data_IF_240902406443
#
_entry.id   IF_240902406443
#
_cell.length_a   1.000
_cell.length_b   1.000
_cell.length_c   1.000
_cell.angle_alpha   90.00
_cell.angle_beta   90.00
_cell.angle_gamma   90.00
#
_symmetry.space_group_name_H-M   'P 1'
#
loop_
_entity.id
_entity.type
_entity.pdbx_description
1 polymer ?
#
# COMPACT_ATOMS: atom_id res chain seq x y z
N UNK A 1 4.15 6.30 28.58
CA UNK A 1 4.59 6.71 27.39
C UNK A 1 5.28 5.67 27.39
N UNK A 2 6.03 4.57 26.32
CA UNK A 2 7.24 3.94 26.17
C UNK A 2 7.86 4.87 24.91
N UNK A 3 9.24 5.11 26.00
CA UNK A 3 10.09 5.90 25.06
C UNK A 3 11.35 4.34 24.55
N UNK A 4 11.55 4.87 22.95
CA UNK A 4 12.10 4.02 22.28
C UNK A 4 13.64 4.83 22.37
N UNK A 5 14.55 4.37 22.99
CA UNK A 5 15.70 5.13 24.08
C UNK A 5 16.74 5.16 22.65
N UNK A 6 18.24 4.61 22.87
CA UNK A 6 19.31 4.67 22.13
C UNK A 6 19.72 3.24 21.59
N UNK A 7 18.44 2.05 21.65
CA UNK A 7 18.44 1.08 20.24
C UNK A 7 16.82 0.62 20.27
N UNK A 8 16.85 -0.56 19.60
CA UNK A 8 15.30 -0.13 18.67
C UNK A 8 15.01 -1.10 20.10
N UNK A 9 13.52 -1.25 20.10
CA UNK A 9 12.66 -1.75 20.66
C UNK A 9 11.87 -2.81 20.25
N UNK A 10 11.76 -4.02 21.22
CA UNK A 10 10.90 -5.23 20.60
C UNK A 10 9.88 -5.40 22.08
N UNK A 11 8.60 -5.61 21.54
CA UNK A 11 7.83 -6.12 21.86
C UNK A 11 7.01 -7.38 21.59
N UNK A 12 7.57 -8.64 22.30
CA UNK A 12 7.04 -10.13 21.91
C UNK A 12 5.36 -10.53 22.87
N UNK A 13 5.07 -11.17 22.17
CA UNK A 13 3.55 -11.45 22.75
C UNK A 13 3.55 -12.60 22.20
N UNK A 14 3.67 -13.63 23.32
CA UNK A 14 3.43 -15.27 22.86
C UNK A 14 2.21 -15.53 22.92
N UNK A 15 1.96 -16.91 21.97
CA UNK A 15 0.65 -17.66 22.33
C UNK A 15 -0.21 -16.88 21.71
N UNK A 16 -1.17 -17.69 21.96
CA UNK A 16 -2.81 -16.51 21.75
C UNK A 16 -3.51 -16.01 22.90
N UNK A 17 -2.71 -14.71 22.58
CA UNK A 17 -2.45 -13.42 23.82
C UNK A 17 -2.34 -12.23 23.19
N UNK A 18 -3.34 -11.70 24.01
CA UNK A 18 -3.34 -10.04 23.48
C UNK A 18 -2.67 -9.43 24.25
N UNK A 19 -1.68 -8.23 24.15
CA UNK A 19 -1.20 -7.23 24.79
C UNK A 19 -1.81 -5.90 24.20
N UNK A 20 -2.81 -5.25 25.30
CA UNK A 20 -2.92 -3.99 24.47
C UNK A 20 -2.65 -3.02 25.18
N UNK A 21 -1.82 -1.81 24.19
CA UNK A 21 -1.40 -0.50 24.97
C UNK A 21 -2.32 0.67 24.38
N UNK A 22 -2.92 1.43 25.47
CA UNK A 22 -2.79 2.80 24.81
C UNK A 22 -2.54 4.04 25.00
N UNK A 23 -1.32 3.76 25.37
CA UNK A 23 -0.16 4.69 25.35
C UNK A 23 0.49 5.57 24.18
N UNK A 24 1.49 6.51 24.77
CA UNK A 24 2.16 6.56 23.33
C UNK A 24 3.27 5.93 23.78
N UNK A 25 3.36 5.19 22.43
CA UNK A 25 5.07 4.95 21.87
C UNK A 25 5.77 5.91 21.40
N UNK A 26 7.10 6.83 21.70
CA UNK A 26 7.75 7.29 20.88
C UNK A 26 9.20 7.32 21.13
N UNK A 27 10.30 8.46 20.52
CA UNK A 27 11.24 8.10 20.31
C UNK A 27 11.78 7.74 18.80
N UNK A 28 12.99 8.04 18.11
CA UNK A 28 13.91 7.50 17.02
C UNK A 28 14.44 6.40 16.75
N UNK A 29 14.25 5.09 17.28
CA UNK A 29 14.55 4.13 16.92
C UNK A 29 13.24 3.32 16.49
N UNK A 30 13.41 1.93 15.99
CA UNK A 30 12.70 1.24 15.29
C UNK A 30 11.47 0.18 16.81
N UNK A 31 10.36 -0.31 16.45
CA UNK A 31 9.95 -0.77 16.84
C UNK A 31 9.75 -2.52 15.96
N UNK A 32 9.68 -3.44 16.92
CA UNK A 32 9.70 -4.92 16.43
C UNK A 32 8.26 -5.05 17.26
N UNK A 33 7.62 -5.77 16.40
CA UNK A 33 6.69 -6.88 16.83
C UNK A 33 7.00 -8.05 16.65
N UNK A 34 7.15 -9.04 17.78
CA UNK A 34 7.49 -10.81 17.80
C UNK A 34 6.79 -11.66 18.84
N UNK A 35 6.91 -12.61 18.46
CA UNK A 35 6.12 -13.47 19.18
C UNK A 35 4.26 -13.63 18.72
N UNK A 36 3.70 -15.15 18.39
CA UNK A 36 2.60 -15.56 17.75
C UNK A 36 1.21 -14.78 17.94
N UNK A 37 1.60 -13.50 18.97
CA UNK A 37 0.22 -13.78 19.75
C UNK A 37 -0.05 -12.40 19.30
N UNK A 38 -1.13 -11.01 19.38
CA UNK A 38 -1.18 -10.22 19.36
C UNK A 38 -0.99 -8.73 19.74
N UNK A 39 -0.22 -7.61 19.35
CA UNK A 39 -0.38 -6.52 19.97
C UNK A 39 -1.14 -5.47 19.07
N UNK A 40 -1.65 -5.08 20.22
CA UNK A 40 -2.57 -3.93 19.59
C UNK A 40 -2.29 -2.53 20.21
N UNK A 41 -2.34 -1.73 19.56
CA UNK A 41 -1.78 -0.30 19.75
C UNK A 41 -2.68 0.76 19.65
N UNK A 42 -3.44 1.42 20.75
CA UNK A 42 -5.03 2.26 20.34
C UNK A 42 -4.53 3.57 20.55
N UNK A 43 -3.12 3.86 20.62
CA UNK A 43 -2.55 4.94 21.23
C UNK A 43 -1.92 5.61 19.58
N UNK A 44 -2.33 7.35 19.94
CA UNK A 44 -1.43 7.80 18.61
C UNK A 44 0.29 7.93 18.97
N UNK A 45 0.95 6.48 18.19
CA UNK A 45 2.05 6.77 18.45
C UNK A 45 3.20 7.83 17.45
N UNK A 46 4.14 8.45 18.12
CA UNK A 46 5.19 8.96 17.69
C UNK A 46 6.63 8.96 17.23
N UNK A 47 7.56 7.42 17.64
CA UNK A 47 8.27 6.85 16.96
C UNK A 47 8.38 7.52 15.80
N UNK A 48 9.41 8.03 15.43
CA UNK A 48 10.01 7.62 14.10
C UNK A 48 10.91 6.94 13.10
N UNK A 49 11.17 5.56 14.30
CA UNK A 49 11.62 4.36 13.22
C UNK A 49 11.09 3.71 12.83
N UNK A 50 11.56 2.80 12.23
CA UNK A 50 10.98 1.03 11.38
C UNK A 50 9.77 0.79 12.24
N UNK A 51 8.41 0.27 12.35
CA UNK A 51 7.51 -0.98 12.64
C UNK A 51 8.05 -2.11 11.86
N UNK A 52 8.48 -3.21 12.08
CA UNK A 52 9.02 -4.64 11.91
C UNK A 52 7.99 -5.42 12.21
N UNK A 53 7.21 -6.02 11.45
CA UNK A 53 5.94 -6.81 12.26
C UNK A 53 6.94 -8.56 11.88
N UNK A 54 7.85 -9.27 12.36
CA UNK A 54 8.46 -10.24 12.45
C UNK A 54 7.47 -11.75 12.65
N UNK A 55 6.60 -11.59 13.62
CA UNK A 55 5.80 -12.38 13.51
C UNK A 55 4.29 -12.07 14.36
N UNK A 56 3.71 -12.87 14.43
CA UNK A 56 1.84 -12.59 15.13
C UNK A 56 1.28 -11.21 14.06
N UNK A 57 0.65 -10.71 15.13
CA UNK A 57 -0.13 -9.75 14.85
C UNK A 57 -0.27 -8.19 15.57
N UNK A 58 0.32 -7.29 14.80
CA UNK A 58 -0.01 -5.75 15.08
C UNK A 58 -1.10 -5.69 14.88
N UNK A 59 -1.99 -5.04 15.49
CA UNK A 59 -3.52 -4.64 15.40
C UNK A 59 -3.25 -2.90 15.61
N UNK A 60 -3.81 -2.31 14.80
CA UNK A 60 -3.73 -0.74 15.56
C UNK A 60 -5.39 0.18 15.17
N UNK A 61 -6.16 0.39 16.25
CA UNK A 61 -6.89 1.09 16.76
C UNK A 61 -6.86 2.67 16.82
N UNK A 62 -5.23 3.16 17.13
CA UNK A 62 -4.96 4.03 16.57
C UNK A 62 -4.25 4.10 15.77
N UNK A 63 -3.40 5.32 15.88
CA UNK A 63 -2.20 5.39 14.44
C UNK A 63 -0.29 5.26 14.76
N UNK A 64 -0.03 4.84 13.81
CA UNK A 64 1.43 5.00 13.73
C UNK A 64 1.63 6.61 13.32
N UNK A 65 3.62 6.76 13.28
CA UNK A 65 3.71 8.01 12.90
C UNK A 65 3.34 7.95 11.54
N UNK A 66 3.57 8.65 10.92
CA UNK A 66 3.13 8.98 9.31
C UNK A 66 4.61 8.91 9.05
N UNK A 67 6.02 9.22 9.57
CA UNK A 67 6.88 8.55 9.17
C UNK A 67 7.74 7.59 8.96
N UNK A 68 6.98 6.29 9.69
CA UNK A 68 7.27 4.79 9.70
C UNK A 68 7.19 4.36 8.76
N UNK A 69 8.41 3.51 8.44
CA UNK A 69 8.33 2.33 7.60
C UNK A 69 7.53 0.98 7.80
N UNK A 70 7.14 0.46 7.34
CA UNK A 70 6.60 -0.60 8.10
C UNK A 70 6.94 -1.86 7.19
N UNK A 71 7.62 -3.11 7.83
CA UNK A 71 7.67 -4.02 7.21
C UNK A 71 7.14 -5.07 7.88
N UNK A 72 6.06 -6.24 6.71
CA UNK A 72 5.40 -7.07 7.32
C UNK A 72 6.10 -8.45 6.84
N UNK A 73 7.02 -9.11 7.65
CA UNK A 73 7.29 -11.07 7.37
C UNK A 73 6.03 -11.86 7.07
N UNK A 74 6.69 -12.52 5.76
CA UNK A 74 5.60 -13.53 5.85
C UNK A 74 5.07 -14.31 6.85
N UNK A 75 4.05 -14.69 7.16
CA UNK A 75 3.27 -15.14 7.73
C UNK A 75 3.14 -14.13 9.18
N UNK A 76 3.04 -12.91 9.09
CA UNK A 76 2.98 -11.74 10.41
C UNK A 76 1.62 -11.24 9.98
N UNK A 77 1.07 -10.59 10.31
CA UNK A 77 -0.13 -9.73 10.00
C UNK A 77 0.01 -8.11 10.69
N UNK A 78 -0.39 -7.30 10.00
CA UNK A 78 -0.82 -5.80 10.29
C UNK A 78 -2.31 -5.41 9.64
N UNK A 79 -2.90 -5.74 10.72
CA UNK A 79 -3.81 -5.05 11.39
C UNK A 79 -4.83 -4.20 11.48
N UNK A 80 -5.01 -3.00 10.24
CA UNK A 80 -5.38 -2.03 10.46
C UNK A 80 -6.66 -1.22 10.51
N UNK A 81 -7.04 -1.06 11.77
CA UNK A 81 -8.91 -0.32 12.32
C UNK A 81 -8.65 0.61 12.42
N UNK A 82 -7.79 1.83 11.97
CA UNK A 82 -8.15 2.95 11.73
C UNK A 82 -7.45 3.85 10.77
N UNK A 83 -8.43 4.55 10.45
CA UNK A 83 -7.06 5.52 9.24
C UNK A 83 -5.87 5.99 9.47
N UNK A 84 -5.20 5.43 8.69
CA UNK A 84 -3.76 5.88 8.99
C UNK A 84 -2.82 6.13 7.96
N UNK A 85 -1.64 6.85 8.35
CA UNK A 85 -0.25 7.63 6.87
C UNK A 85 0.37 6.45 7.19
N UNK A 86 1.28 5.76 6.50
CA UNK A 86 2.36 5.58 6.80
C UNK A 86 3.58 6.02 6.05
N UNK A 87 4.74 5.77 6.27
CA UNK A 87 5.64 6.63 5.11
C UNK A 87 6.30 5.05 4.03
N UNK A 88 6.51 4.19 4.28
CA UNK A 88 5.97 2.78 3.62
C UNK A 88 5.62 1.90 3.86
N UNK A 89 5.45 0.90 3.00
CA UNK A 89 4.69 -1.03 2.83
C UNK A 89 5.79 -1.62 2.23
N UNK A 90 6.44 -2.60 3.26
CA UNK A 90 7.02 -3.59 2.91
C UNK A 90 6.70 -4.68 2.74
N UNK A 91 7.32 -5.83 2.41
CA UNK A 91 7.58 -7.38 3.03
C UNK A 91 6.30 -8.17 2.14
N UNK A 92 6.27 -9.55 2.70
CA UNK A 92 5.91 -10.67 2.01
C UNK A 92 4.53 -11.02 3.10
N UNK A 93 4.25 -10.58 4.44
CA UNK A 93 2.87 -11.05 5.05
C UNK A 93 1.66 -10.54 4.15
N UNK A 94 0.59 -10.20 5.91
CA UNK A 94 -0.35 -9.91 5.26
C UNK A 94 -1.26 -8.25 5.63
N UNK A 95 -1.76 -7.82 5.15
CA UNK A 95 -2.38 -6.89 5.65
C UNK A 95 -4.05 -6.53 6.02
N UNK A 96 -4.36 -6.28 6.64
CA UNK A 96 -6.29 -6.85 6.99
C UNK A 96 -6.03 -4.88 7.18
N UNK A 97 -7.17 -4.58 6.15
CA UNK A 97 -8.04 -3.38 6.10
C UNK A 97 -8.99 -3.06 6.88
N UNK A 98 -9.59 -2.37 7.89
CA UNK A 98 -11.07 -3.07 8.45
C UNK A 98 -12.10 -2.20 7.44
N UNK A 99 -13.31 -1.95 7.74
CA UNK A 99 -13.89 -1.68 6.60
C UNK A 99 -13.83 0.29 7.11
N UNK A 100 -14.52 0.71 5.67
CA UNK A 100 -14.29 2.28 5.75
C UNK A 100 -12.96 2.89 6.44
N UNK A 101 -12.00 2.28 7.03
CA UNK A 101 -10.96 2.54 6.87
C UNK A 101 -9.78 3.43 5.37
N UNK A 102 -8.94 3.85 5.46
CA UNK A 102 -7.99 4.52 4.69
C UNK A 102 -6.62 4.71 4.52
N UNK A 103 -6.09 3.31 4.52
CA UNK A 103 -4.52 3.55 4.69
C UNK A 103 -3.98 3.91 4.06
N UNK A 104 -3.15 5.10 3.63
CA UNK A 104 -2.17 5.71 2.83
C UNK A 104 -0.85 5.56 3.21
N UNK A 105 0.18 5.27 2.11
CA UNK A 105 1.40 4.54 1.95
C UNK A 105 2.70 5.88 1.12
N UNK A 106 3.61 5.64 0.65
CA UNK A 106 4.18 6.53 -0.24
C UNK A 106 5.07 7.33 0.36
N UNK A 107 6.34 7.32 0.00
CA UNK A 107 7.62 8.87 0.14
C UNK A 107 7.78 8.75 -1.33
N UNK A 108 9.21 9.11 -1.16
CA UNK A 108 10.04 9.25 -2.53
C UNK A 108 10.90 7.83 -2.78
N UNK A 109 10.35 6.88 -1.87
CA UNK A 109 11.83 5.65 -2.37
C UNK A 109 10.78 4.93 -2.97
N UNK A 110 11.38 3.68 -3.68
CA UNK A 110 10.34 2.04 -4.06
C UNK A 110 10.15 1.32 -2.94
N UNK A 111 9.04 0.85 -2.87
CA UNK A 111 8.83 0.11 -2.29
C UNK A 111 8.44 -1.02 -2.82
N UNK A 112 8.13 -2.40 -2.41
CA UNK A 112 7.40 -3.90 -3.20
C UNK A 112 6.75 -4.13 -1.47
N UNK A 113 5.50 -4.72 -1.54
CA UNK A 113 4.88 -5.30 -1.46
C UNK A 113 3.89 -6.71 -1.91
N UNK A 114 4.88 -7.44 -1.85
CA UNK A 114 4.62 -9.10 -1.79
C UNK A 114 3.55 -9.75 -1.03
N UNK A 115 3.03 -9.31 -0.35
CA UNK A 115 1.97 -10.07 0.69
C UNK A 115 0.52 -10.06 0.35
N UNK A 116 -0.50 -10.25 0.86
CA UNK A 116 -1.61 -10.15 0.48
C UNK A 116 -2.07 -8.82 1.38
N UNK A 117 -2.98 -7.62 0.92
CA UNK A 117 -3.80 -6.59 1.08
C UNK A 117 -5.06 -7.14 0.84
N UNK A 118 -6.12 -7.33 2.20
CA UNK A 118 -6.97 -8.20 2.49
C UNK A 118 -8.14 -6.96 3.24
N UNK A 119 -9.36 -7.44 3.59
CA UNK A 119 -10.52 -6.17 4.09
C UNK A 119 -11.37 -5.86 3.37
N UNK A 120 -11.80 -4.52 3.60
CA UNK A 120 -13.04 -4.06 3.31
C UNK A 120 -12.70 -2.28 3.17
N UNK A 121 -11.82 -1.97 3.61
CA UNK A 121 -10.71 -0.71 3.47
C UNK A 121 -10.37 -0.32 2.43
N UNK A 122 -9.74 0.99 2.08
CA UNK A 122 -9.23 1.67 0.75
C UNK A 122 -7.77 1.84 1.38
N UNK A 123 -6.95 1.59 0.46
CA UNK A 123 -5.63 1.77 -0.10
C UNK A 123 -5.29 3.26 -0.51
N UNK A 124 -4.25 4.00 -0.33
CA UNK A 124 -4.05 5.30 -0.65
C UNK A 124 -2.52 5.28 -1.03
N UNK A 125 -1.59 5.47 -2.18
CA UNK A 125 -0.83 5.98 -2.67
C UNK A 125 -0.52 7.59 -2.71
N UNK A 126 0.34 7.82 -1.59
CA UNK A 126 1.05 9.10 -1.93
C UNK A 126 2.65 9.53 -1.76
N UNK A 127 3.21 10.29 -2.08
CA UNK A 127 4.60 10.20 -1.95
C UNK A 127 4.83 10.16 -3.86
N UNK A 128 5.94 10.28 -4.08
CA UNK A 128 6.63 10.31 -5.66
C UNK A 128 6.64 9.17 -6.40
N UNK A 129 7.96 8.47 -5.18
CA UNK A 129 8.22 6.87 -5.63
C UNK A 129 7.17 5.67 -5.76
N UNK A 130 7.36 4.86 -6.47
CA UNK A 130 6.91 3.73 -6.53
C UNK A 130 6.37 2.70 -5.51
N UNK A 131 4.93 2.55 -5.61
CA UNK A 131 4.44 1.09 -5.01
C UNK A 131 4.39 -0.21 -5.59
N UNK A 132 5.15 -1.14 -5.45
CA UNK A 132 4.79 -2.32 -6.29
C UNK A 132 4.40 -3.10 -5.65
N UNK A 133 2.93 -3.42 -6.04
CA UNK A 133 1.83 -4.48 -5.60
C UNK A 133 1.83 -6.00 -6.34
N UNK A 134 2.94 -6.68 -5.74
CA UNK A 134 3.18 -7.72 -6.58
C UNK A 134 2.39 -9.47 -6.32
N UNK A 135 1.62 -9.16 -5.04
CA UNK A 135 1.13 -9.93 -4.73
C UNK A 135 -0.62 -10.02 -5.01
N UNK A 136 -1.24 -11.02 -4.64
CA UNK A 136 -3.12 -11.02 -5.39
C UNK A 136 -3.53 -10.27 -4.34
N UNK A 137 -4.11 -9.36 -4.02
CA UNK A 137 -4.47 -8.59 -3.12
C UNK A 137 -6.43 -9.15 -3.34
N UNK A 138 -6.67 -8.95 -2.21
CA UNK A 138 -8.41 -9.31 -1.52
C UNK A 138 -9.16 -8.25 -1.02
N UNK A 139 -8.33 -7.26 -0.67
CA UNK A 139 -9.39 -5.69 -0.22
C UNK A 139 -10.26 -5.62 -1.08
N UNK A 140 -11.78 -4.71 -1.29
CA UNK A 140 -12.52 -4.29 -1.77
C UNK A 140 -13.03 -3.37 -1.80
N UNK A 141 -12.45 -2.50 -0.87
CA UNK A 141 -11.81 -1.02 -0.84
C UNK A 141 -11.47 -0.55 -2.64
N UNK A 142 -11.97 0.61 -2.24
CA UNK A 142 -11.21 1.52 -3.64
C UNK A 142 -9.79 1.86 -3.41
N UNK A 143 -9.10 2.29 -4.29
CA UNK A 143 -7.65 2.49 -4.87
C UNK A 143 -7.59 3.87 -5.23
N UNK A 144 -6.58 4.90 -4.95
CA UNK A 144 -6.55 6.16 -4.59
C UNK A 144 -4.88 6.36 -4.93
N UNK A 145 -4.58 7.28 -6.14
CA UNK A 145 -3.31 7.24 -6.38
C UNK A 145 -3.30 8.79 -6.09
N UNK A 146 -2.92 9.44 -5.38
CA UNK A 146 -2.68 11.09 -5.23
C UNK A 146 -1.35 11.78 -5.87
N UNK A 147 -0.18 10.81 -5.66
CA UNK A 147 0.74 10.76 -6.60
C UNK A 147 1.70 9.78 -6.79
N UNK A 148 3.14 9.90 -7.48
CA UNK A 148 3.74 8.60 -7.60
C UNK A 148 3.33 7.58 -8.59
N UNK A 149 4.00 6.38 -8.11
CA UNK A 149 3.26 5.32 -9.19
C UNK A 149 2.92 4.49 -8.45
N UNK A 150 1.80 3.29 -8.27
CA UNK A 150 1.73 2.24 -8.13
C UNK A 150 1.62 1.53 -9.43
N UNK A 151 2.61 0.23 -9.32
CA UNK A 151 3.01 -0.67 -10.20
C UNK A 151 2.61 -2.20 -9.71
N UNK A 152 1.68 -2.62 -10.96
CA UNK A 152 0.63 -3.80 -11.39
C UNK A 152 1.58 -4.75 -12.41
N UNK A 153 1.49 -6.13 -11.97
CA UNK A 153 1.87 -7.02 -13.10
C UNK A 153 0.00 -7.79 -13.63
N UNK A 154 -1.20 -7.87 -12.51
CA UNK A 154 -2.64 -8.27 -13.26
C UNK A 154 -3.43 -7.12 -12.50
N UNK A 155 -4.59 -7.27 -12.67
CA UNK A 155 -5.91 -6.55 -11.62
C UNK A 155 -5.86 -7.44 -10.60
N UNK A 156 -5.17 -7.95 -9.90
CA UNK A 156 -5.47 -8.59 -8.78
C UNK A 156 -4.73 -7.87 -7.94
N UNK A 157 -3.76 -6.91 -8.11
CA UNK A 157 -2.82 -6.43 -7.67
C UNK A 157 -3.56 -5.04 -6.98
N UNK A 158 -4.57 -4.43 -7.73
CA UNK A 158 -5.78 -3.81 -7.08
C UNK A 158 -6.85 -4.48 -6.04
N UNK A 159 -6.54 -5.37 -5.38
CA UNK A 159 -7.62 -6.10 -4.72
C UNK A 159 -9.14 -6.68 -5.71
N UNK A 160 -9.82 -7.22 -4.99
CA UNK A 160 -11.30 -7.51 -5.78
C UNK A 160 -12.03 -6.63 -6.70
N UNK A 161 -12.38 -6.74 -7.86
CA UNK A 161 -13.22 -6.48 -8.86
C UNK A 161 -14.63 -5.95 -8.23
N UNK A 162 -15.10 -4.63 -8.23
CA UNK A 162 -16.45 -4.42 -7.61
C UNK A 162 -17.44 -5.90 -8.76
N UNK A 163 -18.46 -6.13 -8.32
CA UNK A 163 -19.74 -6.74 -8.69
C UNK A 163 -20.46 -6.47 -10.17
N UNK A 164 -20.61 -4.73 -9.80
CA UNK A 164 -20.82 -3.75 -10.94
C UNK A 164 -19.88 -2.49 -11.04
N UNK A 165 -20.49 -2.27 -12.34
CA UNK A 165 -19.74 -0.90 -12.43
C UNK A 165 -19.83 -0.17 -11.24
N UNK A 166 -18.55 0.20 -10.91
CA UNK A 166 -18.57 1.50 -9.60
C UNK A 166 -17.67 2.52 -10.36
N UNK A 167 -17.89 3.67 -10.17
CA UNK A 167 -17.47 4.91 -10.81
C UNK A 167 -16.15 5.81 -9.33
N UNK A 168 -15.18 5.18 -10.00
CA UNK A 168 -13.99 6.08 -8.75
C UNK A 168 -13.66 4.62 -7.62
N UNK A 169 -13.90 3.34 -8.01
CA UNK A 169 -12.92 2.72 -7.63
C UNK A 169 -11.42 2.46 -7.50
N UNK A 170 -11.13 3.00 -8.84
CA UNK A 170 -9.73 3.19 -9.09
C UNK A 170 -9.42 4.65 -8.75
N UNK A 171 -9.08 5.86 -8.33
CA UNK A 171 -9.10 7.44 -8.63
C UNK A 171 -7.46 7.57 -8.83
N UNK A 172 -7.34 8.24 -10.41
CA UNK A 172 -6.19 8.77 -10.41
C UNK A 172 -6.05 10.39 -10.56
N UNK A 173 -5.79 11.07 -9.51
CA UNK A 173 -5.58 12.55 -8.43
C UNK A 173 -4.30 12.54 -8.59
N UNK A 174 -3.27 13.08 -9.40
CA UNK A 174 -2.34 13.30 -10.11
C UNK A 174 -0.73 12.62 -10.17
N UNK A 175 -1.51 10.73 -9.64
CA UNK A 175 -0.18 10.00 -9.53
C UNK A 175 -0.76 8.81 -11.18
N UNK A 176 0.02 7.40 -11.16
CA UNK A 176 0.03 7.00 -12.40
C UNK A 176 -0.03 5.38 -12.08
N UNK A 177 -0.10 4.85 -12.80
CA UNK A 177 -0.98 3.41 -12.47
C UNK A 177 -0.25 2.87 -13.70
N UNK A 178 0.74 1.99 -13.14
CA UNK A 178 1.74 1.14 -14.36
C UNK A 178 1.56 -0.15 -14.51
N UNK A 179 1.06 -0.51 -15.73
CA UNK A 179 1.13 -2.33 -15.95
C UNK A 179 2.90 -2.21 -16.29
N UNK A 180 2.83 -3.52 -15.92
CA UNK A 180 4.75 -4.46 -16.15
C UNK A 180 3.88 -5.72 -16.88
N UNK A 181 2.85 -5.89 -17.08
CA UNK A 181 2.73 -7.14 -17.59
C UNK A 181 1.27 -7.03 -18.78
N UNK A 182 1.16 -8.13 -19.67
CA UNK A 182 0.35 -8.32 -20.20
C UNK A 182 -1.15 -8.70 -19.34
N UNK A 183 -2.31 -7.94 -19.46
CA UNK A 183 -3.60 -8.15 -18.44
C UNK A 183 -4.55 -7.32 -18.80
N UNK A 184 -5.66 -7.72 -18.71
CA UNK A 184 -6.63 -7.13 -18.80
C UNK A 184 -7.56 -6.17 -17.33
N UNK A 185 -7.45 -5.24 -17.04
CA UNK A 185 -8.25 -4.03 -16.06
C UNK A 185 -9.60 -4.58 -16.01
N UNK A 186 -10.29 -4.95 -14.82
CA UNK A 186 -11.88 -5.47 -14.71
C UNK A 186 -12.10 -3.83 -15.02
N UNK A 187 -13.60 -4.51 -15.72
CA UNK A 187 -14.24 -3.24 -16.49
C UNK A 187 -15.44 -2.64 -15.23
N UNK A 188 -15.63 -3.24 -14.24
CA UNK A 188 -15.91 -2.67 -13.39
C UNK A 188 -15.52 -2.22 -11.86
N UNK A 189 -13.84 -2.05 -12.31
CA UNK A 189 -13.14 -1.13 -11.81
C UNK A 189 -13.26 0.61 -12.41
N UNK A 190 -14.44 1.32 -12.07
CA UNK A 190 -14.54 3.11 -12.92
C UNK A 190 -13.60 3.10 -12.35
N UNK A 191 -12.70 4.46 -13.56
CA UNK A 191 -11.78 4.66 -13.39
C UNK A 191 -12.05 6.43 -12.99
N UNK A 192 -11.75 6.88 -11.84
CA UNK A 192 -12.02 8.47 -11.65
C UNK A 192 -10.57 9.14 -12.38
N UNK A 193 -10.87 10.27 -12.58
CA UNK A 193 -9.87 11.62 -12.78
C UNK A 193 -10.13 12.81 -11.73
N UNK A 194 -9.06 12.46 -10.91
CA UNK A 194 -9.43 12.92 -9.20
C UNK A 194 -9.44 15.08 -10.10
N UNK A 195 -8.92 15.85 -8.64
CA UNK A 195 -8.53 17.39 -8.83
C UNK A 195 -7.48 17.78 -9.43
N UNK A 196 -6.53 16.60 -9.82
CA UNK A 196 -5.17 16.31 -10.78
C UNK A 196 -5.34 15.05 -11.90
N UNK A 197 -4.56 15.51 -13.01
CA UNK A 197 -4.49 14.77 -13.96
C UNK A 197 -3.82 13.15 -13.67
N UNK A 198 -4.93 12.32 -14.39
CA UNK A 198 -3.84 11.28 -13.82
C UNK A 198 -3.02 10.36 -14.85
N UNK A 199 -2.07 9.50 -14.87
CA UNK A 199 -1.41 8.63 -15.46
C UNK A 199 -2.13 7.42 -16.02
N UNK A 200 -1.76 6.43 -17.06
CA UNK A 200 -1.43 5.26 -16.43
C UNK A 200 -0.60 4.90 -17.44
N UNK A 201 0.35 4.52 -17.64
CA UNK A 201 1.91 4.18 -17.91
C UNK A 201 1.59 2.74 -18.51
N UNK A 202 2.00 1.97 -19.76
CA UNK A 202 2.30 0.78 -20.36
C UNK A 202 3.70 0.38 -20.16
N UNK A 203 4.14 -0.47 -19.53
CA UNK A 203 5.71 -0.96 -19.93
C UNK A 203 5.77 -1.24 -21.35
N UNK A 204 7.27 -1.00 -22.21
CA UNK A 204 7.54 -0.95 -23.52
C UNK A 204 6.34 -2.64 -23.19
N UNK A 205 6.42 -3.47 -24.56
CA UNK A 205 6.12 -4.54 -25.64
C UNK A 205 5.01 -5.54 -24.76
N UNK A 206 4.16 -4.61 -23.48
CA UNK A 206 2.61 -5.19 -22.86
C UNK A 206 1.79 -4.97 -23.58
N UNK A 207 1.04 -4.97 -22.96
CA UNK A 207 -0.45 -4.28 -23.35
C UNK A 207 -1.64 -4.39 -21.99
N UNK A 208 -2.21 -3.38 -21.65
CA UNK A 208 -3.21 -3.02 -20.68
C UNK A 208 -4.75 -2.88 -21.93
N UNK A 209 -5.46 -3.84 -21.23
CA UNK A 209 -6.82 -3.75 -21.72
C UNK A 209 -7.88 -3.34 -20.65
N UNK A 210 -8.44 -2.33 -21.26
CA UNK A 210 -9.78 -2.06 -20.42
C UNK A 210 -11.01 -1.23 -20.89
N UNK A 211 -11.79 -1.65 -20.65
CA UNK A 211 -13.02 -1.60 -21.39
C UNK A 211 -13.97 -0.80 -20.21
N UNK A 212 -13.80 -0.68 -19.17
CA UNK A 212 -14.64 0.24 -18.27
C UNK A 212 -15.24 1.57 -18.67
N UNK A 213 -15.20 2.46 -17.73
CA UNK A 213 -16.14 3.71 -17.51
C UNK A 213 -14.42 4.68 -17.25
N UNK A 214 -13.95 5.52 -17.84
CA UNK A 214 -13.59 6.88 -17.14
C UNK A 214 -13.79 7.80 -17.15
N UNK A 215 -13.93 8.45 -16.04
CA UNK A 215 -14.88 9.39 -15.47
C UNK A 215 -14.04 10.94 -14.79
N UNK A 216 -14.60 11.93 -15.13
CA UNK A 216 -13.58 13.01 -14.55
C UNK A 216 -13.39 14.28 -15.08
N UNK A 217 -13.29 15.60 -15.09
CA UNK A 217 -13.22 16.40 -15.46
C UNK A 217 -11.40 17.25 -15.83
N UNK A 218 -10.38 16.23 -15.25
CA UNK A 218 -9.46 16.33 -15.57
C UNK A 218 -8.87 15.32 -16.84
N UNK A 219 -7.38 15.35 -17.24
CA UNK A 219 -6.55 14.89 -18.49
C UNK A 219 -6.57 13.54 -17.97
N UNK A 220 -6.58 12.49 -18.36
CA UNK A 220 -5.57 11.10 -18.43
C UNK A 220 -4.65 11.24 -19.47
N UNK A 221 -3.65 11.24 -18.95
CA UNK A 221 -2.05 10.86 -19.94
C UNK A 221 -1.98 9.37 -20.11
N UNK A 222 -1.96 8.54 -21.49
CA UNK A 222 -1.28 7.50 -21.72
C UNK A 222 0.39 7.75 -21.55
N UNK A 223 0.70 7.02 -21.06
CA UNK A 223 2.58 6.87 -21.68
C UNK A 223 2.73 5.06 -21.82
N UNK A 224 3.68 5.36 -22.96
CA UNK A 224 4.28 3.82 -22.94
C UNK A 224 5.84 3.96 -22.86
N UNK A 225 6.58 2.73 -22.08
CA UNK A 225 7.87 3.01 -22.55
C UNK A 225 8.64 1.96 -23.03
N UNK A 226 8.76 2.74 -24.19
CA UNK A 226 9.47 2.15 -25.05
C UNK A 226 10.81 2.18 -25.43
N UNK A 227 11.23 1.02 -24.35
CA UNK A 227 12.67 0.93 -24.48
C UNK A 227 13.20 0.69 -25.96
N UNK A 228 13.62 1.49 -26.48
CA UNK A 228 14.76 1.83 -27.88
C UNK A 228 16.08 1.02 -27.36
N UNK A 229 16.64 0.20 -27.34
CA UNK A 229 17.90 -0.06 -27.14
C UNK A 229 18.39 0.69 -28.00
N UNK A 230 19.05 1.23 -28.20
CA UNK A 230 20.45 2.14 -29.25
C UNK A 230 21.26 0.85 -29.72
N UNK A 231 20.46 0.37 -30.44
CA UNK A 231 21.55 -0.75 -30.95
C UNK A 231 23.06 0.47 -31.68
N UNK A 232 23.83 0.43 -30.50
CA UNK A 232 25.17 1.32 -31.17
C UNK A 232 26.10 0.59 -32.34
N UNK A 233 25.84 1.31 -33.36
CA UNK A 233 26.48 1.31 -34.79
C UNK A 233 27.24 1.38 -34.59
N UNK A 234 27.81 -0.20 -35.03
CA UNK A 234 29.33 -1.03 -35.10
C UNK A 234 29.72 -0.59 -36.64
N UNK A 235 30.17 0.43 -36.94
CA UNK A 235 31.00 0.28 -38.09
C UNK A 235 32.94 0.09 -37.64
#
# INVERSE_FOLDING_TARGET
GIALGTSHGTINVDGSRTLTYGGIIAGSNNLTKSGDGILLLSGANTYSGDTIISDGTLQTTGTLADTTDVSVTSGAIYDVDATDTIQSLSGAGSVELANSITLTTGDSGNDTFSGVISGSGNLAKAGSGTFTLSGVNTYSGSTTITAGTISISADSGLGVAPGSATAGHLTLNGGTLQSTANFTLNANRGIALGTSHGTINVDGSTTLTYGGIIAGSNNLTMSCLLYTSDAADEQ
#
